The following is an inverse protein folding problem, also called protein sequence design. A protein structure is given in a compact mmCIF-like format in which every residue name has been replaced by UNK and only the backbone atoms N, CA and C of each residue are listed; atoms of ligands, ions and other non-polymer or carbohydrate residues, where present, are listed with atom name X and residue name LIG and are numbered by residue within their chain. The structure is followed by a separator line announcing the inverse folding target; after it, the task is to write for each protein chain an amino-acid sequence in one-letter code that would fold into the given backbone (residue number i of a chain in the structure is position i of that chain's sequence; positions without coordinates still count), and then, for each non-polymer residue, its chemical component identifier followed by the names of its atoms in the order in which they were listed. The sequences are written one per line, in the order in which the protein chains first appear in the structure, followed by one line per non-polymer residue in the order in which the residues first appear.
data_IF_527714678188
#
_entry.id   IF_527714678188
#
_cell.length_a   1.000
_cell.length_b   1.000
_cell.length_c   1.000
_cell.angle_alpha   90.00
_cell.angle_beta   90.00
_cell.angle_gamma   90.00
#
_symmetry.space_group_name_H-M   'P 1'
#
loop_
_entity.id
_entity.type
_entity.pdbx_description
1 polymer ?
#
# COMPACT_ATOMS: atom_id res chain seq x y z
N UNK A 1 -20.47 35.19 1.78
CA UNK A 1 -20.51 34.17 2.36
C UNK A 1 -19.10 33.61 3.26
N UNK A 2 -18.69 32.94 3.64
CA UNK A 2 -17.14 32.46 4.18
C UNK A 2 -17.57 30.99 3.80
N UNK A 3 -16.47 30.57 2.67
CA UNK A 3 -15.98 29.31 2.45
C UNK A 3 -16.42 28.28 3.34
N UNK A 4 -16.71 26.98 3.17
CA UNK A 4 -16.05 25.85 3.81
C UNK A 4 -15.36 25.43 4.13
N UNK A 5 -14.28 25.56 5.31
CA UNK A 5 -13.57 25.09 6.58
C UNK A 5 -13.85 23.89 7.49
N UNK A 6 -13.25 22.73 7.07
CA UNK A 6 -13.52 21.76 7.74
C UNK A 6 -12.05 21.71 8.90
N UNK A 7 -12.60 22.26 9.93
CA UNK A 7 -11.64 21.88 11.58
C UNK A 7 -10.56 21.62 11.75
N UNK A 8 -11.12 19.61 11.18
CA UNK A 8 -9.72 18.51 11.30
C UNK A 8 -8.94 18.88 10.05
N UNK A 9 -8.70 19.61 9.10
CA UNK A 9 -8.07 19.53 7.72
C UNK A 9 -6.74 19.22 7.96
N UNK A 10 -5.76 19.75 8.82
CA UNK A 10 -4.72 19.30 9.32
C UNK A 10 -4.26 17.97 9.80
N UNK A 11 -5.36 17.59 10.27
CA UNK A 11 -5.32 16.39 11.10
C UNK A 11 -5.43 15.35 10.24
N UNK A 12 -6.50 15.53 8.93
CA UNK A 12 -6.58 14.86 7.40
C UNK A 12 -5.49 14.24 6.71
N UNK A 13 -4.49 16.06 6.14
CA UNK A 13 -3.69 15.90 5.94
C UNK A 13 -1.92 15.22 6.21
N UNK A 14 -2.15 15.09 7.64
CA UNK A 14 -1.15 14.34 8.31
C UNK A 14 -1.66 12.51 8.19
N UNK A 15 -3.06 12.23 8.21
CA UNK A 15 -3.43 10.94 7.78
C UNK A 15 -2.86 10.47 6.39
N UNK A 16 -3.77 11.51 5.46
CA UNK A 16 -2.98 11.00 4.17
C UNK A 16 -1.63 10.76 3.70
N UNK A 17 -0.41 11.89 4.58
CA UNK A 17 1.19 11.57 4.53
C UNK A 17 1.48 9.98 5.47
N UNK A 18 0.79 9.76 6.54
CA UNK A 18 1.15 8.50 7.09
C UNK A 18 0.72 7.24 6.17
N UNK A 19 -0.67 7.28 5.58
CA UNK A 19 -1.16 6.19 4.61
C UNK A 19 0.09 6.39 3.46
N UNK A 20 0.43 6.91 3.13
CA UNK A 20 1.14 7.44 1.74
C UNK A 20 2.80 6.66 2.61
N UNK A 21 3.35 7.07 3.42
CA UNK A 21 4.23 6.49 3.96
C UNK A 21 4.44 5.21 4.23
N UNK A 22 3.24 4.54 4.88
CA UNK A 22 3.02 3.19 5.22
C UNK A 22 2.91 1.98 3.66
N UNK A 23 2.37 2.93 3.05
CA UNK A 23 2.27 2.28 1.13
C UNK A 23 3.69 1.95 0.71
N UNK A 24 4.39 3.18 0.64
CA UNK A 24 5.77 2.95 0.48
C UNK A 24 6.57 1.89 0.99
N UNK A 25 6.43 1.69 2.56
CA UNK A 25 6.72 1.14 3.66
C UNK A 25 6.95 -0.43 3.14
N UNK A 26 5.28 -0.52 2.82
CA UNK A 26 4.96 -1.70 1.92
C UNK A 26 5.67 -2.08 0.97
N UNK A 27 5.51 -1.23 -0.43
CA UNK A 27 6.03 -1.65 -1.33
C UNK A 27 7.61 -2.04 -1.37
N UNK A 28 8.66 -1.55 -0.22
CA UNK A 28 9.30 -1.52 0.06
C UNK A 28 9.52 -3.17 0.37
N UNK A 29 8.79 -3.34 1.20
CA UNK A 29 9.10 -5.17 2.05
C UNK A 29 8.48 -6.19 0.99
N UNK A 30 7.36 -5.66 0.07
CA UNK A 30 7.36 -6.09 -0.98
C UNK A 30 7.83 -6.90 -2.16
N UNK A 31 9.23 -5.86 -2.32
CA UNK A 31 10.19 -5.50 -3.39
C UNK A 31 11.45 -6.75 -2.59
N UNK A 32 11.14 -6.51 -1.62
CA UNK A 32 12.54 -7.23 -1.06
C UNK A 32 12.21 -8.84 -1.47
N UNK A 33 10.97 -8.99 -0.58
CA UNK A 33 10.44 -10.43 -1.04
C UNK A 33 10.47 -10.61 -2.00
N UNK A 34 10.16 -10.11 -3.26
CA UNK A 34 10.24 -10.62 -4.90
C UNK A 34 11.52 -10.92 -4.90
N UNK A 35 12.80 -9.99 -4.80
CA UNK A 35 14.21 -10.23 -5.08
C UNK A 35 14.39 -11.79 -4.15
N UNK A 36 14.08 -12.15 -2.96
CA UNK A 36 14.21 -13.20 -2.69
C UNK A 36 13.83 -14.38 -3.49
N UNK A 37 12.73 -14.57 -3.91
CA UNK A 37 12.10 -15.05 -4.91
C UNK A 37 12.51 -15.67 -6.24
N UNK A 38 12.86 -14.14 -6.49
CA UNK A 38 13.86 -14.71 -7.50
C UNK A 38 15.72 -15.17 -7.51
N UNK A 39 15.91 -15.02 -6.59
CA UNK A 39 16.88 -15.73 -6.21
C UNK A 39 16.82 -17.11 -6.37
N UNK A 40 15.73 -17.39 -5.60
CA UNK A 40 15.28 -19.37 -5.43
C UNK A 40 14.91 -19.68 -6.81
N UNK A 41 14.55 -18.83 -7.60
CA UNK A 41 14.17 -19.37 -9.10
C UNK A 41 15.81 -19.68 -10.15
N UNK A 42 16.47 -18.72 -9.44
CA UNK A 42 17.89 -18.96 -10.29
C UNK A 42 18.34 -19.83 -9.83
N UNK A 43 18.51 -20.28 -8.54
CA UNK A 43 18.76 -21.55 -7.77
C UNK A 43 18.42 -23.11 -7.83
N UNK A 44 16.55 -22.63 -8.58
CA UNK A 44 16.32 -23.84 -9.04
C UNK A 44 16.93 -23.98 -10.67
N UNK A 45 17.12 -22.85 -11.52
CA UNK A 45 17.61 -23.11 -12.88
C UNK A 45 18.94 -24.04 -12.22
N UNK A 46 19.99 -23.53 -11.75
CA UNK A 46 21.39 -23.52 -11.73
C UNK A 46 21.11 -25.11 -11.03
N UNK A 47 20.39 -25.45 -10.05
CA UNK A 47 20.29 -26.99 -9.84
C UNK A 47 19.80 -27.75 -11.15
N UNK A 48 19.10 -27.91 -11.72
CA UNK A 48 18.08 -28.07 -12.87
C UNK A 48 19.67 -28.29 -13.71
N UNK A 49 20.44 -27.39 -14.07
CA UNK A 49 21.77 -27.49 -14.90
C UNK A 49 22.51 -28.31 -14.66
N UNK A 50 23.07 -28.33 -13.19
CA UNK A 50 23.72 -29.11 -12.50
C UNK A 50 23.40 -30.69 -12.89
N UNK A 51 22.14 -30.91 -12.55
CA UNK A 51 21.80 -32.24 -12.54
C UNK A 51 21.90 -32.99 -13.35
N UNK A 52 21.70 -31.57 -14.85
CA UNK A 52 21.95 -32.30 -16.45
C UNK A 52 23.94 -32.59 -16.55
N UNK A 53 24.46 -31.85 -15.89
CA UNK A 53 25.60 -32.10 -15.96
C UNK A 53 26.17 -32.79 -15.48
N UNK A 54 25.30 -33.96 -14.37
CA UNK A 54 25.68 -35.17 -13.43
C UNK A 54 25.56 -36.08 -14.15
N UNK A 55 24.51 -35.82 -15.43
CA UNK A 55 23.99 -36.84 -16.14
C UNK A 55 24.93 -37.51 -17.14
N UNK A 56 25.76 -36.36 -17.82
CA UNK A 56 26.53 -36.72 -18.83
C UNK A 56 27.91 -36.84 -18.29
N UNK A 57 28.21 -35.93 -17.00
CA UNK A 57 29.48 -36.40 -16.30
C UNK A 57 30.00 -38.50 -16.71
N UNK A 58 31.12 -38.67 -16.72
CA UNK A 58 31.78 -39.56 -17.17
C UNK A 58 33.38 -39.72 -16.14
N UNK A 59 33.59 -38.63 -15.90
CA UNK A 59 34.79 -38.81 -14.58
C UNK A 59 34.44 -38.42 -13.26
N UNK A 60 35.20 -38.89 -12.60
CA UNK A 60 34.81 -39.50 -10.85
C UNK A 60 35.17 -38.10 -10.21
N UNK A 61 36.03 -37.42 -10.49
CA UNK A 61 36.36 -36.37 -10.18
C UNK A 61 35.46 -34.99 -10.46
N UNK A 62 34.87 -35.09 -11.68
CA UNK A 62 34.11 -34.37 -12.07
C UNK A 62 32.99 -34.06 -11.59
N UNK A 63 32.10 -35.91 -11.01
CA UNK A 63 31.57 -36.37 -10.53
C UNK A 63 31.03 -35.25 -8.78
N UNK A 64 32.31 -35.53 -8.24
CA UNK A 64 32.57 -35.12 -6.68
C UNK A 64 32.54 -33.78 -6.54
N UNK A 65 32.67 -32.61 -8.10
CA UNK A 65 32.59 -31.61 -7.89
C UNK A 65 31.28 -31.33 -8.44
N UNK A 66 30.45 -31.49 -9.31
CA UNK A 66 29.09 -31.56 -9.34
C UNK A 66 28.31 -31.67 -7.94
N UNK A 67 28.12 -32.77 -7.26
CA UNK A 67 27.56 -33.13 -5.92
C UNK A 67 28.10 -32.37 -4.90
N UNK A 68 29.08 -31.48 -5.01
CA UNK A 68 29.25 -30.84 -3.87
C UNK A 68 29.14 -29.41 -4.19
N UNK A 69 28.63 -28.80 -5.87
CA UNK A 69 28.42 -27.47 -6.07
C UNK A 69 26.16 -27.87 -5.92
N UNK A 70 25.72 -28.92 -5.99
CA UNK A 70 24.82 -29.43 -5.81
C UNK A 70 23.74 -28.91 -4.33
N UNK A 71 24.89 -29.81 -3.13
CA UNK A 71 24.96 -29.67 -1.98
C UNK A 71 24.73 -28.03 -1.41
N UNK A 72 25.65 -27.27 -1.93
CA UNK A 72 26.01 -26.09 -1.78
C UNK A 72 24.64 -25.02 -2.18
N UNK A 73 24.29 -25.61 -3.30
CA UNK A 73 22.89 -25.33 -3.88
C UNK A 73 21.56 -25.32 -2.87
N UNK A 74 21.44 -26.66 -2.54
CA UNK A 74 20.32 -26.72 -1.12
C UNK A 74 20.78 -26.24 -0.38
N UNK A 75 22.07 -26.05 0.35
CA UNK A 75 21.95 -25.52 1.59
C UNK A 75 21.55 -24.09 1.18
N UNK A 76 22.02 -23.59 0.53
CA UNK A 76 21.92 -22.10 -0.05
C UNK A 76 20.14 -21.72 -0.43
N UNK A 77 19.51 -22.89 -0.81
CA UNK A 77 17.88 -22.66 -1.11
C UNK A 77 17.09 -22.97 0.34
N UNK A 78 18.17 -23.26 1.46
CA UNK A 78 16.96 -23.73 2.88
C UNK A 78 17.41 -22.38 3.49
N UNK A 79 18.79 -21.55 2.89
CA UNK A 79 18.64 -20.32 4.20
C UNK A 79 17.98 -19.34 3.24
N UNK A 80 17.98 -19.25 1.46
CA UNK A 80 16.85 -18.04 1.01
C UNK A 80 15.32 -18.91 1.68
N UNK A 81 14.88 -19.66 1.50
CA UNK A 81 13.91 -19.76 2.23
C UNK A 81 13.22 -19.60 3.87
N UNK A 82 14.15 -19.61 4.57
CA UNK A 82 14.30 -19.11 5.69
C UNK A 82 13.89 -17.16 5.80
N UNK A 83 14.89 -16.64 4.85
CA UNK A 83 15.02 -15.13 4.58
C UNK A 83 13.95 -14.74 4.03
N UNK A 84 13.14 -15.87 2.85
CA UNK A 84 12.03 -15.72 2.68
C UNK A 84 10.47 -15.47 3.94
N UNK A 85 10.38 -16.67 4.24
CA UNK A 85 9.72 -16.51 5.48
C UNK A 85 9.97 -15.17 6.37
N UNK A 86 10.57 -14.99 6.38
CA UNK A 86 11.02 -13.50 7.59
C UNK A 86 10.61 -12.44 6.93
N UNK A 87 11.21 -12.61 5.52
CA UNK A 87 10.44 -10.99 4.69
C UNK A 87 8.98 -11.12 4.11
N UNK A 88 8.29 -12.34 4.55
CA UNK A 88 6.92 -12.43 4.44
C UNK A 88 5.98 -11.93 5.19
N UNK A 89 6.51 -11.78 6.67
CA UNK A 89 6.40 -11.88 8.35
C UNK A 89 6.08 -10.13 8.46
N UNK A 90 7.08 -9.48 7.81
CA UNK A 90 7.54 -8.29 7.33
C UNK A 90 6.16 -7.84 6.54
N UNK A 91 6.42 -8.36 5.59
CA UNK A 91 5.04 -7.98 4.45
C UNK A 91 3.36 -7.86 5.29
N UNK A 92 3.28 -9.01 5.74
CA UNK A 92 2.25 -8.98 6.01
C UNK A 92 2.06 -7.85 7.41
N UNK A 93 3.09 -7.56 8.48
CA UNK A 93 3.00 -6.52 9.18
C UNK A 93 2.95 -5.22 8.57
N UNK A 94 3.83 -4.47 7.86
CA UNK A 94 3.52 -3.28 6.74
C UNK A 94 2.36 -3.31 6.26
N UNK A 95 1.52 -4.43 5.94
CA UNK A 95 0.64 -4.77 5.33
C UNK A 95 -0.89 -4.28 6.31
N UNK A 96 -0.61 -5.00 7.38
CA UNK A 96 -1.65 -4.29 8.43
C UNK A 96 -1.38 -2.95 9.20
N UNK A 97 -0.04 -2.49 8.72
CA UNK A 97 -0.04 -0.88 9.33
C UNK A 97 -0.26 0.20 7.83
N UNK A 98 -0.63 -0.04 6.78
CA UNK A 98 -1.17 0.31 5.92
C UNK A 98 -2.68 0.24 5.90
N UNK A 99 -2.96 -0.78 5.82
CA UNK A 99 -4.87 -1.18 6.11
C UNK A 99 -5.20 -0.28 7.37
N UNK A 100 -4.70 0.02 8.73
CA UNK A 100 -4.87 0.91 9.67
C UNK A 100 -4.65 2.07 9.55
N UNK A 101 -3.66 2.77 9.03
CA UNK A 101 -3.84 4.31 8.71
C UNK A 101 -4.79 4.24 7.30
N UNK A 102 -5.04 3.84 6.51
CA UNK A 102 -5.79 3.46 5.30
C UNK A 102 -7.66 3.33 5.94
N UNK A 103 -7.79 3.15 7.33
CA UNK A 103 -9.33 3.28 7.81
C UNK A 103 -9.08 4.67 8.69
N UNK A 104 -7.91 5.27 9.15
CA UNK A 104 -7.79 6.31 9.93
C UNK A 104 -8.00 7.37 8.83
N UNK A 105 -7.67 7.53 8.02
CA UNK A 105 -7.63 8.46 6.87
C UNK A 105 -9.36 8.00 6.31
N UNK A 106 -9.91 7.35 6.42
CA UNK A 106 -10.89 7.01 5.51
C UNK A 106 -11.90 7.46 7.17
N UNK A 107 -11.58 7.51 8.12
CA UNK A 107 -12.77 7.94 8.94
C UNK A 107 -12.98 9.50 9.01
N UNK A 108 -11.51 10.54 8.94
CA UNK A 108 -11.84 11.84 8.69
C UNK A 108 -12.54 11.78 7.64
N UNK A 109 -12.10 11.54 6.55
CA UNK A 109 -12.73 11.79 5.25
C UNK A 109 -14.04 11.48 5.03
N UNK A 110 -14.79 10.99 5.05
CA UNK A 110 -15.98 10.54 5.82
C UNK A 110 -16.58 11.37 6.57
N UNK A 111 -15.79 12.53 7.64
CA UNK A 111 -16.53 13.17 8.25
C UNK A 111 -16.70 14.67 7.85
N UNK A 112 -15.41 14.77 6.81
CA UNK A 112 -14.90 15.77 6.35
C UNK A 112 -16.30 15.94 5.44
N UNK A 113 -16.66 15.03 4.46
CA UNK A 113 -17.99 15.00 3.62
C UNK A 113 -19.15 15.66 4.20
N UNK A 114 -19.65 14.62 5.00
CA UNK A 114 -20.69 14.77 5.93
C UNK A 114 -21.18 16.32 6.38
N UNK A 115 -19.63 16.72 6.92
CA UNK A 115 -19.63 18.16 7.11
C UNK A 115 -19.83 19.30 5.75
N UNK A 116 -19.48 18.67 4.92
CA UNK A 116 -19.96 19.51 3.94
C UNK A 116 -21.14 19.55 3.19
N UNK A 117 -22.20 18.79 3.26
CA UNK A 117 -23.11 18.34 3.53
C UNK A 117 -23.71 19.53 4.37
N UNK A 118 -24.00 19.14 5.20
CA UNK A 118 -24.47 19.66 6.53
C UNK A 118 -24.14 21.25 6.25
N UNK A 119 -23.43 21.94 5.45
CA UNK A 119 -22.69 23.13 5.13
C UNK A 119 -23.87 23.44 3.94
N UNK A 120 -23.73 22.47 2.81
CA UNK A 120 -24.18 23.39 1.57
C UNK A 120 -25.85 22.88 1.87
N UNK A 121 -26.40 21.83 2.81
CA UNK A 121 -28.19 22.64 3.72
C UNK A 121 -28.35 23.85 3.90
N UNK A 122 -27.62 24.12 4.75
CA UNK A 122 -27.40 25.72 5.17
C UNK A 122 -27.22 27.01 5.08
N UNK A 123 -26.39 26.45 3.39
CA UNK A 123 -26.31 27.26 2.66
C UNK A 123 -27.58 28.05 1.72
N UNK A 124 -28.03 26.59 1.21
CA UNK A 124 -28.32 26.62 -0.09
C UNK A 124 -30.41 27.34 0.80
N UNK A 125 -30.52 26.73 2.20
CA UNK A 125 -31.63 27.62 2.98
C UNK A 125 -31.55 28.76 3.30
N UNK A 126 -30.22 28.89 3.92
CA UNK A 126 -30.09 30.59 4.19
C UNK A 126 -30.38 31.46 2.51
N UNK A 127 -29.87 30.98 1.36
CA UNK A 127 -30.31 31.92 0.14
C UNK A 127 -31.25 31.68 -0.31
N UNK A 128 -32.18 30.41 -0.06
CA UNK A 128 -33.48 30.72 -0.56
C UNK A 128 -34.02 31.52 0.43
N UNK A 129 -34.09 31.98 2.03
CA UNK A 129 -34.66 32.74 2.76
C UNK A 129 -34.05 34.47 2.20
N UNK A 130 -32.75 34.62 1.86
CA UNK A 130 -32.60 35.79 1.40
C UNK A 130 -33.55 36.15 -0.09
N UNK A 131 -33.76 35.23 -0.79
CA UNK A 131 -33.96 35.37 -2.18
C UNK A 131 -35.55 35.94 -1.98
N UNK A 132 -36.22 34.80 -1.19
CA UNK A 132 -37.34 35.63 -0.54
C UNK A 132 -37.81 36.79 0.08
N UNK A 133 -37.02 36.92 1.13
CA UNK A 133 -37.20 38.17 1.46
C UNK A 133 -37.02 39.50 -0.02
N UNK A 134 -35.89 39.47 -0.10
CA UNK A 134 -35.31 40.21 -1.52
C UNK A 134 -36.76 40.65 -2.48
N UNK A 135 -37.45 39.23 -2.89
CA UNK A 135 -38.65 39.41 -3.92
C UNK A 135 -39.90 39.73 -3.00
N UNK A 136 -39.84 39.86 -1.67
CA UNK A 136 -40.80 40.27 -0.62
C UNK A 136 -40.42 42.05 -0.79
N UNK A 137 -39.31 42.43 -0.67
CA UNK A 137 -38.58 43.86 -0.45
C UNK A 137 -39.24 44.61 -1.51
N UNK A 138 -38.76 43.88 -3.14
CA UNK A 138 -39.24 44.72 -4.50
C UNK A 138 -40.49 44.94 -4.76
N UNK A 139 -41.68 43.80 -4.26
CA UNK A 139 -43.05 43.91 -4.30
C UNK A 139 -43.51 45.12 -3.45
N UNK A 140 -42.65 45.25 -2.33
CA UNK A 140 -43.60 46.32 -1.12
C UNK A 140 -43.16 47.84 -1.87
N UNK A 141 -42.09 47.74 -2.86
CA UNK A 141 -41.83 48.90 -3.36
C UNK A 141 -42.12 49.47 -4.73
N UNK A 142 -43.02 48.57 -5.13
CA UNK A 142 -43.75 49.26 -6.27
C UNK A 142 -45.32 49.48 -6.15
N UNK A 143 -45.56 49.08 -5.36
CA UNK A 143 -47.22 49.89 -4.63
C UNK A 143 -46.52 51.55 -3.89
#
# INVERSE_FOLDING_TARGET
MKAFKFSLQKILDLRLFAEEQAKLALAAAISESDRIKNLLKEIAVKRVEANKERSVCTDITGHIAIENYINRLDIRKEELLEELASAELVVEEKRAAFNEAMKQRKVLSNLKDKKYEEYKKQYNKTTEIELDDMNQARFQSVE
#
